data_IF_702238990584
#
_entry.id   IF_702238990584
#
_cell.length_a   1.000
_cell.length_b   1.000
_cell.length_c   1.000
_cell.angle_alpha   90.00
_cell.angle_beta   90.00
_cell.angle_gamma   90.00
#
_symmetry.space_group_name_H-M   'P 1'
#
loop_
_entity.id
_entity.type
_entity.pdbx_description
1 polymer ?
#
# COMPACT_ATOMS: atom_id res chain seq x y z
N UNK A 1 -6.40 23.06 -21.87
CA UNK A 1 -6.63 23.58 -20.72
C UNK A 1 -7.89 22.76 -20.05
N UNK A 2 -7.26 21.91 -19.91
CA UNK A 2 -8.44 20.57 -18.83
C UNK A 2 -8.52 20.67 -17.05
N UNK A 3 -9.73 21.05 -16.56
CA UNK A 3 -9.89 21.75 -14.92
C UNK A 3 -8.87 21.48 -13.83
N UNK A 4 -8.70 22.76 -13.72
CA UNK A 4 -8.12 23.00 -12.15
C UNK A 4 -8.95 22.04 -11.05
N UNK A 5 -8.49 21.24 -10.32
CA UNK A 5 -8.74 21.19 -8.73
C UNK A 5 -8.19 22.29 -7.73
N UNK A 6 -8.76 22.65 -6.92
CA UNK A 6 -8.54 24.61 -6.26
C UNK A 6 -7.78 23.25 -5.14
N UNK A 7 -8.16 21.92 -4.81
CA UNK A 7 -8.12 21.34 -3.65
C UNK A 7 -7.43 19.77 -3.36
N UNK A 8 -6.27 19.73 -3.27
CA UNK A 8 -5.03 18.31 -3.26
C UNK A 8 -3.93 17.98 -2.44
N UNK A 9 -3.81 17.12 -1.78
CA UNK A 9 -2.82 17.44 -0.62
C UNK A 9 -1.52 17.63 -1.40
N UNK A 10 -1.50 17.38 -3.08
CA UNK A 10 0.03 18.23 -4.01
C UNK A 10 -0.33 19.93 -3.13
N UNK A 11 -1.37 19.91 -3.30
CA UNK A 11 -1.31 21.44 -3.30
C UNK A 11 -1.35 22.25 -1.61
N UNK A 12 -1.56 21.64 -0.82
CA UNK A 12 -1.34 21.38 0.28
C UNK A 12 -0.05 21.37 0.98
N UNK A 13 0.80 20.61 0.30
CA UNK A 13 2.02 20.22 0.77
C UNK A 13 3.22 21.46 -0.09
N UNK A 14 2.83 22.08 -1.33
CA UNK A 14 3.75 22.91 -2.31
C UNK A 14 3.38 24.00 -0.72
N UNK A 15 2.13 24.57 -0.39
CA UNK A 15 1.65 25.60 0.09
C UNK A 15 2.67 24.97 1.29
N UNK A 16 2.22 24.47 2.31
CA UNK A 16 3.25 24.21 3.47
C UNK A 16 4.85 24.68 3.67
N UNK A 17 5.67 24.34 2.49
CA UNK A 17 6.49 24.52 1.60
C UNK A 17 7.38 25.72 1.16
N UNK A 18 6.14 26.83 0.81
CA UNK A 18 6.18 27.81 0.21
C UNK A 18 6.60 27.82 -0.86
N UNK A 19 6.35 26.54 -1.93
CA UNK A 19 6.58 26.64 -3.44
C UNK A 19 5.25 26.67 -3.85
N UNK A 20 5.84 27.64 -5.45
CA UNK A 20 5.08 27.82 -6.58
C UNK A 20 5.72 27.37 -7.64
N UNK A 21 4.37 26.77 -8.56
CA UNK A 21 5.03 25.76 -9.69
C UNK A 21 4.08 26.69 -10.66
N UNK A 22 4.57 27.15 -11.54
CA UNK A 22 4.20 28.21 -13.33
C UNK A 22 4.33 26.49 -14.58
N UNK A 23 3.73 26.88 -15.28
CA UNK A 23 3.70 25.93 -16.56
C UNK A 23 2.91 26.95 -17.42
N UNK A 24 3.83 27.27 -18.60
CA UNK A 24 3.27 28.38 -19.94
C UNK A 24 2.93 29.65 -19.53
N UNK A 25 3.53 30.27 -18.10
CA UNK A 25 3.50 31.29 -17.44
C UNK A 25 2.43 31.57 -16.67
N UNK A 26 1.42 30.19 -16.35
CA UNK A 26 0.29 30.32 -15.40
C UNK A 26 1.24 29.69 -14.53
N UNK A 27 0.58 30.04 -12.95
CA UNK A 27 0.34 29.36 -11.65
C UNK A 27 -0.40 28.36 -11.61
N UNK A 28 0.15 27.15 -11.63
CA UNK A 28 -0.93 25.86 -11.87
C UNK A 28 -0.37 25.19 -9.94
N UNK A 29 -1.52 24.41 -9.37
CA UNK A 29 -1.39 23.85 -7.84
C UNK A 29 -1.53 24.50 -7.05
N UNK A 30 -2.04 26.04 -7.32
CA UNK A 30 -2.68 27.12 -6.53
C UNK A 30 -3.40 26.33 -5.21
N UNK A 31 -3.32 26.53 -4.04
CA UNK A 31 -3.98 26.20 -3.05
C UNK A 31 -4.56 27.14 -2.65
N UNK A 32 -6.05 27.55 -2.33
CA UNK A 32 -6.92 28.56 -1.85
C UNK A 32 -7.33 28.36 -0.21
N UNK A 33 -7.43 27.19 -0.13
CA UNK A 33 -7.40 27.01 1.53
C UNK A 33 -6.62 25.89 2.13
N UNK A 34 -6.14 25.91 3.24
CA UNK A 34 -5.62 25.35 4.02
C UNK A 34 -6.00 23.60 4.13
N UNK A 35 -5.62 23.00 3.52
CA UNK A 35 -5.90 21.12 4.06
C UNK A 35 -4.92 20.92 5.11
N UNK A 36 -5.81 20.48 6.32
CA UNK A 36 -4.78 19.55 7.01
C UNK A 36 -4.99 17.97 7.01
N UNK A 37 -4.02 17.22 6.62
CA UNK A 37 -4.34 15.58 6.88
C UNK A 37 -3.61 14.62 7.69
N UNK A 38 -3.97 13.83 8.43
CA UNK A 38 -3.30 13.11 9.47
C UNK A 38 -1.83 12.68 8.84
N UNK A 39 -1.16 12.47 9.75
CA UNK A 39 0.06 11.52 9.58
C UNK A 39 0.39 10.27 9.61
N UNK A 40 1.06 9.68 8.70
CA UNK A 40 0.66 8.09 8.28
C UNK A 40 1.53 7.22 9.40
N UNK A 41 0.70 7.46 10.74
CA UNK A 41 1.45 6.39 11.81
C UNK A 41 0.70 4.98 11.59
N UNK A 42 1.82 3.86 11.72
CA UNK A 42 1.09 2.41 11.87
C UNK A 42 1.65 2.26 13.61
N UNK A 43 0.38 1.64 13.95
CA UNK A 43 0.33 0.85 15.25
C UNK A 43 0.08 -1.07 15.65
N UNK A 44 0.85 -1.51 16.26
CA UNK A 44 0.59 -2.91 16.59
C UNK A 44 -0.04 -2.71 17.69
N UNK A 45 -1.20 -3.82 18.06
CA UNK A 45 -2.32 -3.91 18.89
C UNK A 45 -0.78 -5.08 19.55
N UNK A 46 -0.32 -4.68 20.65
CA UNK A 46 0.55 -5.73 21.79
C UNK A 46 -0.85 -6.49 22.23
N UNK A 47 -0.26 -7.98 22.13
CA UNK A 47 -0.92 -9.02 22.44
C UNK A 47 -2.80 -9.15 22.13
N UNK A 48 -2.88 -8.54 20.70
CA UNK A 48 -3.88 -8.96 19.52
C UNK A 48 -3.30 -10.26 18.79
N UNK A 49 -3.99 -11.19 18.97
CA UNK A 49 -3.75 -12.55 17.96
C UNK A 49 -4.23 -12.04 16.60
N UNK A 50 -2.90 -11.29 15.89
CA UNK A 50 -3.53 -11.57 14.19
C UNK A 50 -4.04 -12.48 13.44
N UNK A 51 -3.36 -13.58 13.83
CA UNK A 51 -3.90 -15.11 13.49
C UNK A 51 -5.20 -15.22 13.54
N UNK A 52 -6.05 -14.65 14.60
CA UNK A 52 -7.52 -15.37 14.77
C UNK A 52 -8.23 -14.46 13.53
N UNK A 53 -7.72 -13.44 13.02
CA UNK A 53 -8.61 -12.77 11.90
C UNK A 53 -8.74 -13.35 10.53
N UNK A 54 -7.61 -14.47 10.17
CA UNK A 54 -7.14 -15.14 9.00
C UNK A 54 -7.77 -16.53 9.49
N UNK A 55 -7.56 -17.25 10.68
CA UNK A 55 -8.24 -18.38 10.50
C UNK A 55 -9.78 -18.63 10.62
N UNK A 56 -10.04 -19.11 9.91
CA UNK A 56 -11.26 -19.55 9.90
C UNK A 56 -11.32 -21.11 11.42
N UNK A 57 -11.91 -21.02 12.05
CA UNK A 57 -12.44 -21.20 13.41
C UNK A 57 -11.69 -22.87 13.80
N UNK A 58 -10.45 -22.90 14.01
CA UNK A 58 -9.82 -23.60 14.76
C UNK A 58 -9.80 -24.29 16.45
N UNK A 59 -10.89 -24.84 16.41
CA UNK A 59 -11.44 -25.99 16.84
C UNK A 59 -10.76 -27.23 17.70
N UNK A 60 -9.95 -27.07 18.17
CA UNK A 60 -9.06 -28.31 18.65
C UNK A 60 -9.74 -29.43 19.46
N UNK A 61 -9.64 -30.15 19.32
CA UNK A 61 -10.08 -31.93 19.76
C UNK A 61 -9.06 -32.65 20.81
N UNK A 62 -9.38 -32.44 22.26
CA UNK A 62 -8.10 -32.87 23.10
C UNK A 62 -9.87 -34.16 23.75
N UNK A 63 -8.59 -35.42 23.30
CA UNK A 63 -9.16 -36.69 23.90
C UNK A 63 -7.98 -38.04 24.55
N UNK A 64 -8.68 -38.24 25.92
CA UNK A 64 -7.46 -38.91 26.62
C UNK A 64 -5.94 -38.35 27.40
N UNK A 65 -6.24 -36.88 26.96
CA UNK A 65 -4.84 -35.99 27.92
C UNK A 65 -5.37 -35.66 28.65
N UNK A 66 -5.78 -36.19 30.08
CA UNK A 66 -6.24 -35.92 31.33
C UNK A 66 -5.28 -34.60 31.62
N UNK A 67 -3.92 -34.93 31.73
CA UNK A 67 -2.85 -33.98 32.36
C UNK A 67 -2.88 -32.77 31.67
N UNK A 68 -3.08 -32.44 29.98
CA UNK A 68 -3.32 -31.03 29.34
C UNK A 68 -4.62 -30.62 29.33
N UNK A 69 -5.99 -31.67 29.98
CA UNK A 69 -6.85 -30.51 30.32
C UNK A 69 -6.78 -30.12 31.80
N UNK A 70 -6.06 -30.73 32.80
CA UNK A 70 -5.72 -30.12 34.11
C UNK A 70 -4.78 -28.74 34.05
N UNK A 71 -4.15 -28.93 32.98
CA UNK A 71 -3.04 -27.71 33.04
C UNK A 71 -4.06 -26.34 32.64
N UNK A 72 -5.35 -26.74 31.52
CA UNK A 72 -5.89 -25.48 31.55
C UNK A 72 -6.98 -25.08 32.71
N UNK A 73 -6.50 -25.53 33.92
CA UNK A 73 -7.61 -25.48 34.72
C UNK A 73 -8.85 -26.13 34.94
N UNK A 74 -8.89 -27.35 34.47
CA UNK A 74 -10.08 -27.98 34.02
C UNK A 74 -10.16 -29.04 34.68
N UNK A 75 -11.30 -29.67 35.42
CA UNK A 75 -11.31 -31.34 35.80
C UNK A 75 -12.43 -31.87 35.52
N UNK A 76 -12.75 -33.20 34.92
CA UNK A 76 -14.33 -33.73 34.54
C UNK A 76 -14.88 -34.69 36.00
N UNK A 77 -16.01 -33.68 36.40
CA UNK A 77 -16.63 -34.04 37.29
C UNK A 77 -18.26 -34.82 37.30
N UNK A 78 -18.02 -35.86 37.91
CA UNK A 78 -19.23 -36.94 38.06
C UNK A 78 -20.54 -36.88 38.89
N UNK A 79 -21.54 -36.87 38.90
CA UNK A 79 -22.54 -37.30 39.94
C UNK A 79 -23.89 -37.99 39.71
N UNK A 80 -23.65 -38.91 40.28
CA UNK A 80 -25.24 -39.87 40.51
C UNK A 80 -26.64 -38.90 39.71
N UNK A 81 -27.34 -38.98 38.76
CA UNK A 81 -28.00 -38.60 38.01
C UNK A 81 -29.28 -39.15 38.35
N UNK A 82 -30.54 -37.88 39.24
CA UNK A 82 -31.54 -38.30 39.98
C UNK A 82 -32.60 -38.62 38.95
N UNK A 83 -33.11 -40.27 39.04
CA UNK A 83 -34.10 -40.61 38.29
C UNK A 83 -33.52 -41.12 37.07
N UNK A 84 -34.72 -42.34 36.55
CA UNK A 84 -34.22 -43.00 35.38
C UNK A 84 -33.69 -41.91 33.78
N UNK A 85 -32.53 -41.72 33.53
CA UNK A 85 -31.94 -41.28 32.66
C UNK A 85 -32.09 -41.54 31.27
N UNK A 86 -32.71 -41.34 30.62
CA UNK A 86 -32.77 -41.82 28.99
C UNK A 86 -31.40 -42.73 29.03
N UNK A 87 -31.15 -43.93 28.59
CA UNK A 87 -30.13 -44.68 28.53
C UNK A 87 -29.90 -45.57 29.97
N UNK A 88 -29.89 -45.61 30.99
CA UNK A 88 -30.03 -46.54 31.51
C UNK A 88 -28.46 -46.20 32.63
N UNK A 89 -28.04 -44.96 32.15
CA UNK A 89 -26.55 -44.86 32.66
C UNK A 89 -26.73 -43.95 34.25
N UNK A 90 -25.75 -44.27 35.10
CA UNK A 90 -26.21 -43.95 36.25
C UNK A 90 -25.19 -42.43 37.16
N UNK A 91 -24.77 -42.19 35.76
CA UNK A 91 -23.70 -41.03 36.07
C UNK A 91 -23.94 -39.65 34.67
N UNK A 92 -23.47 -38.45 35.67
CA UNK A 92 -23.43 -37.72 34.99
C UNK A 92 -22.48 -36.93 34.74
N UNK A 93 -21.85 -36.09 33.59
CA UNK A 93 -20.33 -35.83 33.75
C UNK A 93 -20.77 -34.20 32.98
N UNK A 94 -19.13 -33.47 33.83
CA UNK A 94 -19.46 -31.92 33.17
C UNK A 94 -18.13 -31.52 34.02
N UNK A 95 -17.97 -30.63 33.23
CA UNK A 95 -16.41 -29.89 33.37
C UNK A 95 -16.80 -28.89 34.62
N UNK A 96 -15.91 -28.98 35.43
CA UNK A 96 -15.64 -27.94 37.28
C UNK A 96 -14.29 -27.86 36.61
N UNK A 97 -13.67 -26.11 37.52
CA UNK A 97 -12.84 -25.86 37.80
C UNK A 97 -11.98 -26.69 39.05
N UNK A 98 -10.32 -27.17 38.41
CA UNK A 98 -9.77 -28.48 39.26
C UNK A 98 -9.92 -28.23 41.21
N UNK A 99 -9.75 -26.64 40.83
CA UNK A 99 -9.97 -26.17 43.03
C UNK A 99 -11.38 -26.42 43.25
N UNK A 100 -12.40 -27.29 41.99
CA UNK A 100 -14.02 -26.96 43.29
C UNK A 100 -13.60 -28.27 44.02
N UNK A 101 -14.96 -28.42 45.02
CA UNK A 101 -15.01 -29.44 45.68
C UNK A 101 -15.86 -30.66 45.20
N UNK A 102 -16.08 -30.56 43.85
CA UNK A 102 -16.83 -31.50 43.29
C UNK A 102 -15.82 -32.88 42.98
N UNK A 103 -16.53 -33.90 43.02
CA UNK A 103 -15.89 -35.02 42.97
C UNK A 103 -14.79 -35.09 41.44
N UNK A 104 -13.78 -35.46 41.49
CA UNK A 104 -12.73 -35.44 39.87
C UNK A 104 -12.91 -36.84 39.66
N UNK A 105 -13.59 -37.58 38.73
CA UNK A 105 -13.33 -38.39 37.60
C UNK A 105 -12.25 -39.11 37.51
N UNK A 106 -11.33 -38.43 37.12
CA UNK A 106 -10.00 -38.51 37.34
C UNK A 106 -9.20 -38.74 36.17
N UNK A 107 -9.89 -39.08 35.08
CA UNK A 107 -9.91 -39.50 33.78
C UNK A 107 -11.18 -38.73 32.30
N UNK A 108 -10.89 -38.85 30.99
CA UNK A 108 -12.35 -39.13 30.14
C UNK A 108 -13.31 -40.04 29.93
N UNK A 109 -14.36 -40.12 30.61
CA UNK A 109 -15.28 -40.89 30.35
C UNK A 109 -15.33 -41.61 29.31
N UNK A 110 -15.76 -42.81 28.60
CA UNK A 110 -15.35 -43.70 27.26
C UNK A 110 -16.24 -42.09 26.75
N UNK A 111 -16.11 -42.63 25.71
CA UNK A 111 -16.39 -41.29 24.27
C UNK A 111 -16.73 -40.14 24.61
N UNK A 112 -16.23 -39.78 25.08
CA UNK A 112 -15.85 -38.06 25.86
C UNK A 112 -14.38 -37.80 25.32
N UNK A 113 -15.04 -36.39 24.96
CA UNK A 113 -13.77 -35.17 24.96
C UNK A 113 -14.08 -33.98 25.03
N UNK A 114 -13.06 -32.74 24.93
CA UNK A 114 -13.19 -31.63 24.94
C UNK A 114 -12.46 -31.05 23.58
N UNK A 115 -13.45 -29.65 23.66
CA UNK A 115 -13.61 -29.23 21.98
C UNK A 115 -12.76 -27.90 23.05
N UNK A 116 -11.62 -27.43 22.10
CA UNK A 116 -11.59 -26.06 22.67
C UNK A 116 -11.28 -25.05 21.42
N UNK A 117 -11.90 -23.84 21.92
CA UNK A 117 -12.02 -22.70 20.72
C UNK A 117 -10.89 -21.77 21.43
N UNK A 118 -9.84 -22.03 20.91
CA UNK A 118 -8.64 -20.98 21.41
C UNK A 118 -8.99 -19.84 21.08
N UNK A 119 -9.58 -19.23 19.81
CA UNK A 119 -9.81 -18.06 19.73
C UNK A 119 -10.68 -17.47 20.45
N UNK A 120 -11.98 -17.75 21.08
CA UNK A 120 -12.81 -17.60 21.64
C UNK A 120 -12.57 -17.89 23.02
N UNK A 121 -11.47 -18.17 23.08
CA UNK A 121 -10.80 -19.24 24.43
C UNK A 121 -11.75 -19.96 25.93
N UNK A 122 -12.63 -20.21 24.76
CA UNK A 122 -14.08 -21.32 25.08
C UNK A 122 -13.42 -22.91 25.46
N UNK A 123 -13.94 -23.85 26.38
CA UNK A 123 -14.12 -24.92 26.65
C UNK A 123 -15.11 -25.28 26.73
N UNK A 124 -15.41 -27.19 25.66
CA UNK A 124 -16.61 -27.59 25.87
C UNK A 124 -16.31 -28.83 26.17
N UNK A 125 -17.12 -29.88 27.13
CA UNK A 125 -16.87 -31.38 27.29
C UNK A 125 -18.02 -31.56 26.52
N UNK A 126 -17.56 -32.49 25.68
CA UNK A 126 -18.65 -33.88 24.87
C UNK A 126 -18.53 -34.87 24.84
N UNK A 127 -19.45 -35.56 24.72
CA UNK A 127 -20.17 -37.09 25.48
C UNK A 127 -21.49 -37.20 25.56
N UNK A 128 -21.50 -38.63 26.11
CA UNK A 128 -22.88 -39.04 26.50
C UNK A 128 -23.11 -38.68 28.19
N UNK A 129 -24.58 -38.52 28.30
CA UNK A 129 -25.18 -38.05 29.75
C UNK A 129 -24.01 -36.62 30.19
N UNK A 130 -23.48 -35.94 29.50
CA UNK A 130 -22.81 -34.47 29.66
C UNK A 130 -23.88 -33.43 29.93
N UNK A 131 -24.20 -32.68 31.03
CA UNK A 131 -25.19 -32.41 31.50
C UNK A 131 -25.57 -30.71 30.57
N UNK A 132 -24.53 -30.62 30.79
CA UNK A 132 -24.60 -28.83 29.93
C UNK A 132 -23.14 -28.79 29.08
N UNK A 133 -23.51 -29.04 27.15
CA UNK A 133 -22.85 -28.98 26.70
C UNK A 133 -22.45 -27.30 26.01
N UNK A 134 -22.42 -26.84 26.79
CA UNK A 134 -21.94 -25.15 26.56
C UNK A 134 -20.62 -25.23 27.01
N UNK A 135 -20.28 -23.76 25.91
CA UNK A 135 -19.24 -23.36 25.85
C UNK A 135 -18.56 -22.62 27.44
N UNK A 136 -18.22 -23.11 28.12
CA UNK A 136 -17.00 -22.45 29.51
C UNK A 136 -16.01 -21.58 29.03
N UNK A 137 -15.33 -20.21 29.73
CA UNK A 137 -14.33 -19.95 29.83
C UNK A 137 -13.32 -20.96 30.31
N UNK A 138 -12.15 -20.88 29.37
CA UNK A 138 -10.78 -21.36 29.90
C UNK A 138 -10.38 -21.04 31.30
N UNK A 139 -9.30 -21.58 32.16
CA UNK A 139 -8.85 -21.54 33.08
C UNK A 139 -9.91 -20.42 34.43
N UNK A 140 -10.68 -21.65 34.93
CA UNK A 140 -12.33 -21.02 35.65
C UNK A 140 -11.75 -20.50 37.05
N UNK A 141 -10.45 -20.51 38.24
CA UNK A 141 -10.57 -19.98 39.01
C UNK A 141 -9.36 -19.66 39.89
N UNK A 142 -9.95 -18.62 40.52
CA UNK A 142 -9.79 -18.11 41.93
C UNK A 142 -10.83 -17.71 42.76
N UNK A 143 -12.14 -18.28 42.36
CA UNK A 143 -13.23 -16.89 43.26
C UNK A 143 -13.46 -17.69 44.45
N UNK A 144 -13.15 -19.01 44.43
CA UNK A 144 -13.72 -19.30 45.32
C UNK A 144 -13.02 -19.08 47.13
N UNK A 145 -11.94 -18.74 47.00
CA UNK A 145 -11.28 -19.34 48.42
C UNK A 145 -11.87 -17.94 49.21
N UNK A 146 -12.07 -16.50 48.84
CA UNK A 146 -12.12 -16.27 49.56
C UNK A 146 -13.52 -15.19 50.67
N UNK A 147 -14.10 -16.29 50.02
CA UNK A 147 -15.95 -16.46 50.45
C UNK A 147 -16.29 -16.88 52.02
N UNK A 148 -15.13 -17.60 52.05
CA UNK A 148 -15.13 -18.14 54.15
C UNK A 148 -14.75 -17.19 54.60
N UNK A 149 -14.36 -15.55 54.67
CA UNK A 149 -14.10 -14.63 55.76
C UNK A 149 -15.34 -13.80 55.65
N UNK A 150 -16.11 -13.36 56.99
CA UNK A 150 -17.37 -12.65 56.93
C UNK A 150 -16.23 -11.17 56.19
N UNK A 151 -17.14 -10.58 54.98
CA UNK A 151 -16.72 -9.61 54.16
C UNK A 151 -18.04 -8.34 55.00
N UNK A 152 -17.28 -7.53 54.93
CA UNK A 152 -18.30 -6.44 55.74
C UNK A 152 -19.00 -5.52 54.09
N UNK A 153 -19.69 -4.54 53.57
CA UNK A 153 -19.92 -3.55 52.54
C UNK A 153 -19.21 -2.92 52.13
N UNK A 154 -18.32 -2.41 52.72
CA UNK A 154 -17.01 -1.66 52.90
C UNK A 154 -16.04 -2.01 52.05
N UNK A 155 -15.59 -3.14 51.84
CA UNK A 155 -14.63 -3.85 51.71
C UNK A 155 -14.66 -4.54 50.21
N UNK A 156 -15.63 -4.10 49.06
CA UNK A 156 -15.97 -4.82 48.12
C UNK A 156 -15.55 -4.21 47.14
N UNK A 157 -15.02 -3.07 47.00
CA UNK A 157 -13.90 -2.20 45.87
C UNK A 157 -12.69 -2.68 45.97
N UNK A 158 -12.24 -3.02 47.49
CA UNK A 158 -10.87 -2.99 47.93
C UNK A 158 -10.26 -4.60 47.17
N UNK A 159 -11.29 -5.69 47.70
CA UNK A 159 -10.85 -6.80 47.04
C UNK A 159 -11.70 -7.08 45.61
N UNK A 160 -12.63 -6.33 45.01
CA UNK A 160 -12.48 -6.58 43.37
C UNK A 160 -11.34 -6.10 42.67
N UNK A 161 -10.23 -4.95 43.29
CA UNK A 161 -9.33 -4.91 42.77
C UNK A 161 -7.63 -5.39 43.18
N UNK A 162 -8.22 -5.94 44.40
CA UNK A 162 -6.75 -6.98 44.53
C UNK A 162 -7.16 -8.02 44.21
N UNK A 163 -8.88 -8.77 43.80
CA UNK A 163 -8.54 -10.33 42.99
C UNK A 163 -8.18 -9.59 41.95
N UNK A 164 -8.32 -8.48 40.73
CA UNK A 164 -8.15 -8.29 38.84
C UNK A 164 -6.70 -8.37 39.35
N UNK A 165 -6.25 -7.67 40.30
CA UNK A 165 -4.24 -7.77 40.56
C UNK A 165 -4.06 -9.25 40.13
N UNK A 166 -4.44 -9.82 41.41
CA UNK A 166 -3.80 -11.21 41.54
C UNK A 166 -4.12 -12.16 40.55
N UNK A 167 -5.37 -12.14 40.07
CA UNK A 167 -5.88 -13.09 38.34
C UNK A 167 -4.77 -12.85 37.46
N UNK A 168 -4.40 -10.97 37.19
CA UNK A 168 -3.38 -10.59 35.80
C UNK A 168 -1.86 -11.27 36.31
N UNK A 169 -1.85 -11.33 37.84
CA UNK A 169 -0.08 -12.08 38.34
C UNK A 169 0.30 -13.47 38.32
N UNK A 170 -0.81 -14.10 37.97
CA UNK A 170 -0.86 -15.47 38.37
C UNK A 170 -1.33 -16.57 37.04
N UNK A 171 -1.87 -15.49 35.98
CA UNK A 171 -1.69 -15.96 34.54
C UNK A 171 -0.10 -16.40 34.01
N UNK A 172 0.29 -18.22 33.62
CA UNK A 172 1.33 -17.81 33.04
C UNK A 172 1.55 -16.86 31.65
N UNK A 173 2.11 -16.38 31.42
CA UNK A 173 2.92 -15.44 30.83
C UNK A 173 2.24 -15.52 29.55
N UNK A 174 2.05 -16.38 29.09
CA UNK A 174 0.96 -16.87 27.31
C UNK A 174 -0.44 -16.64 27.44
N UNK A 175 -0.86 -16.47 28.57
CA UNK A 175 -2.23 -16.07 28.94
C UNK A 175 -2.80 -14.89 29.67
N UNK A 176 -1.48 -14.10 30.33
CA UNK A 176 -1.80 -13.00 30.57
C UNK A 176 -2.45 -11.74 29.18
N UNK A 177 -3.75 -11.26 29.73
CA UNK A 177 -4.17 -10.04 28.37
C UNK A 177 -2.95 -9.11 28.49
N UNK A 178 -1.97 -9.05 28.28
CA UNK A 178 -1.17 -7.58 27.97
C UNK A 178 -2.12 -6.72 27.42
N UNK A 179 -2.43 -5.69 28.20
CA UNK A 179 -3.09 -4.38 28.20
C UNK A 179 -2.68 -3.98 26.70
N UNK A 180 -3.37 -3.65 26.10
CA UNK A 180 -3.38 -3.25 24.58
C UNK A 180 -2.58 -2.22 25.22
N UNK A 181 -1.32 -2.52 24.44
CA UNK A 181 -0.27 -1.22 24.10
C UNK A 181 -0.09 -1.03 22.73
N UNK A 182 -0.66 0.10 22.45
CA UNK A 182 -0.14 0.43 21.01
C UNK A 182 1.51 0.83 20.66
N UNK A 183 1.92 0.04 20.02
CA UNK A 183 3.36 0.14 19.50
C UNK A 183 3.53 0.60 17.86
N UNK A 184 4.16 1.71 18.18
CA UNK A 184 3.95 2.12 16.48
C UNK A 184 5.39 1.45 15.81
N UNK A 185 5.22 1.21 14.59
CA UNK A 185 5.80 0.44 13.40
C UNK A 185 6.52 1.33 12.29
N UNK A 186 7.73 1.98 12.79
CA UNK A 186 8.04 2.68 11.13
C UNK A 186 8.18 2.23 10.64
N UNK A 187 8.97 1.13 9.96
CA UNK A 187 8.72 0.17 9.01
C UNK A 187 7.62 -0.03 7.83
N UNK A 188 7.68 0.04 6.46
CA UNK A 188 6.54 0.34 5.59
C UNK A 188 6.23 -1.69 5.67
N UNK A 189 4.98 -1.59 6.60
CA UNK A 189 4.04 -3.10 6.81
C UNK A 189 3.99 -3.60 5.01
N UNK A 190 4.68 -4.96 4.36
CA UNK A 190 4.23 -5.73 3.67
C UNK A 190 2.96 -6.41 3.76
N UNK A 191 2.50 -6.77 5.08
CA UNK A 191 1.42 -7.85 5.49
C UNK A 191 1.82 -8.48 6.42
N UNK A 192 0.78 -9.49 6.90
CA UNK A 192 0.74 -10.49 8.27
C UNK A 192 0.94 -12.00 7.59
N UNK A 193 1.92 -12.49 8.27
CA UNK A 193 1.93 -13.98 7.81
C UNK A 193 1.05 -14.75 8.41
N UNK A 194 0.47 -15.75 7.72
CA UNK A 194 -0.35 -16.94 8.70
C UNK A 194 -0.22 -17.39 9.76
N UNK A 195 0.91 -16.65 10.21
CA UNK A 195 1.23 -17.29 11.98
C UNK A 195 1.23 -16.24 12.78
N UNK A 196 0.75 -15.10 12.14
CA UNK A 196 0.63 -13.82 12.39
C UNK A 196 1.69 -12.80 12.83
N UNK A 197 2.77 -13.04 12.02
CA UNK A 197 4.07 -12.47 12.20
C UNK A 197 3.87 -11.09 11.13
N UNK A 198 4.38 -9.83 11.77
CA UNK A 198 4.19 -9.15 10.64
C UNK A 198 5.34 -8.95 9.71
N UNK A 199 5.22 -8.66 8.46
CA UNK A 199 6.29 -8.42 7.32
C UNK A 199 6.35 -7.53 6.92
N UNK A 200 7.61 -6.40 7.64
CA UNK A 200 7.94 -5.22 6.70
C UNK A 200 8.94 -5.39 5.79
N UNK A 201 8.88 -4.14 5.35
CA UNK A 201 10.39 -3.77 4.87
C UNK A 201 11.73 -3.17 5.31
N UNK A 202 12.68 -3.73 4.76
CA UNK A 202 14.18 -3.17 6.11
C UNK A 202 14.11 -2.03 5.65
N UNK A 203 14.10 -0.85 5.82
CA UNK A 203 14.77 0.64 5.37
C UNK A 203 16.41 0.37 5.23
N UNK A 204 17.52 -0.37 6.17
CA UNK A 204 18.53 -0.43 6.05
C UNK A 204 19.13 -0.97 4.44
N UNK A 205 18.31 -1.56 3.67
CA UNK A 205 18.90 -2.28 2.29
C UNK A 205 19.10 -1.05 1.68
N UNK A 206 20.76 -0.77 1.63
CA UNK A 206 21.54 -0.14 0.45
C UNK A 206 21.29 -0.73 -1.38
N UNK A 207 20.62 -2.04 -1.33
CA UNK A 207 20.27 -2.81 -1.84
C UNK A 207 19.15 -2.08 -3.02
N UNK A 208 19.18 -1.63 -4.51
CA UNK A 208 17.79 -1.15 -5.00
C UNK A 208 16.58 -2.11 -4.80
N UNK A 209 15.62 -2.29 -4.49
CA UNK A 209 14.76 -3.38 -4.27
C UNK A 209 14.11 -3.02 -5.15
N UNK A 210 14.00 -4.37 -6.02
CA UNK A 210 13.21 -4.63 -7.17
C UNK A 210 12.14 -5.74 -6.79
N UNK A 211 11.28 -5.09 -6.31
CA UNK A 211 10.19 -5.86 -5.71
C UNK A 211 9.08 -6.29 -7.36
N UNK A 212 8.42 -7.18 -7.42
CA UNK A 212 7.18 -7.78 -8.28
C UNK A 212 5.93 -7.95 -7.78
N UNK A 213 5.03 -7.46 -8.01
CA UNK A 213 3.53 -8.02 -7.72
C UNK A 213 3.34 -9.09 -8.50
N UNK A 214 2.88 -9.65 -8.47
CA UNK A 214 2.22 -10.60 -9.47
C UNK A 214 1.03 -11.51 -9.05
N UNK A 215 -0.41 -11.55 -9.68
CA UNK A 215 -1.26 -12.05 -9.00
C UNK A 215 -2.75 -12.32 -10.15
N UNK A 216 -3.52 -12.90 -10.19
CA UNK A 216 -4.84 -12.74 -10.79
C UNK A 216 -5.59 -11.92 -10.56
N UNK A 217 -6.54 -11.30 -11.68
CA UNK A 217 -7.97 -10.43 -11.26
C UNK A 217 -7.77 -10.49 -9.93
N UNK A 218 -8.62 -9.83 -9.00
CA UNK A 218 -9.25 -9.73 -8.06
C UNK A 218 -8.41 -10.19 -6.62
N UNK A 219 -6.79 -10.23 -7.09
CA UNK A 219 -6.15 -10.76 -6.21
C UNK A 219 -5.72 -9.60 -5.27
N UNK A 220 -6.13 -8.45 -5.19
CA UNK A 220 -5.55 -7.43 -4.43
C UNK A 220 -4.03 -6.40 -4.73
N UNK A 221 -3.71 -7.53 -5.56
CA UNK A 221 -2.37 -6.24 -6.54
C UNK A 221 -2.05 -5.06 -6.08
N UNK A 222 -3.26 -4.02 -6.70
CA UNK A 222 -3.14 -2.82 -6.93
C UNK A 222 -3.38 -2.19 -5.51
N UNK A 223 -4.00 -3.17 -4.49
CA UNK A 223 -4.33 -2.51 -3.09
C UNK A 223 -2.68 -2.55 -2.23
N UNK A 224 -1.73 -3.37 -2.47
CA UNK A 224 -0.62 -3.91 -2.38
C UNK A 224 0.23 -2.58 -2.55
N UNK A 225 -0.02 -2.84 -4.19
CA UNK A 225 0.98 -1.19 -4.68
C UNK A 225 1.18 -0.15 -3.91
N UNK A 226 -0.45 0.26 -3.39
CA UNK A 226 -0.52 1.28 -2.90
C UNK A 226 -0.58 1.52 -1.62
N UNK A 227 -0.91 0.47 -0.45
CA UNK A 227 -0.01 0.32 0.72
C UNK A 227 1.22 0.52 0.20
N UNK A 228 1.81 0.28 0.27
CA UNK A 228 3.27 0.29 0.10
C UNK A 228 4.11 1.60 -0.55
N UNK A 229 3.30 2.12 -1.45
CA UNK A 229 3.49 3.28 -1.94
C UNK A 229 3.11 4.19 -1.14
N UNK A 230 2.31 4.01 -0.18
CA UNK A 230 1.69 5.40 0.66
C UNK A 230 2.71 4.96 2.02
N UNK A 231 3.32 4.10 2.73
CA UNK A 231 4.22 3.89 3.56
C UNK A 231 5.63 4.26 3.24
N UNK A 232 6.06 3.53 2.15
CA UNK A 232 7.46 4.49 1.51
C UNK A 232 7.63 5.52 0.85
N UNK A 233 6.12 6.67 0.81
CA UNK A 233 6.02 8.25 0.80
C UNK A 233 6.34 8.71 2.57
N UNK A 234 4.81 8.36 2.92
CA UNK A 234 5.15 8.89 4.17
C UNK A 234 6.44 8.78 5.70
N UNK A 235 6.55 7.06 5.29
CA UNK A 235 7.19 7.13 6.45
C UNK A 235 8.74 7.42 6.15
N UNK A 236 9.23 8.52 7.18
CA UNK A 236 10.44 9.27 6.74
C UNK A 236 11.71 8.47 6.97
N UNK A 237 11.52 7.12 7.35
CA UNK A 237 12.36 5.97 7.59
C UNK A 237 13.46 5.20 6.06
N UNK A 238 12.50 5.62 5.16
CA UNK A 238 12.56 5.07 4.14
C UNK A 238 13.18 6.11 2.62
N UNK A 239 12.70 7.35 3.29
CA UNK A 239 13.10 8.81 2.49
C UNK A 239 12.58 8.85 1.18
N UNK A 240 11.56 7.87 0.30
CA UNK A 240 11.68 7.06 -1.19
C UNK A 240 11.16 8.48 -1.91
N UNK A 241 11.59 8.90 -2.61
CA UNK A 241 10.70 9.15 -3.71
C UNK A 241 9.96 9.04 -5.15
N UNK A 242 9.03 8.14 -5.29
CA UNK A 242 7.79 7.77 -5.96
C UNK A 242 7.56 8.15 -7.03
N UNK A 243 8.04 7.52 -8.41
CA UNK A 243 7.71 8.09 -10.11
C UNK A 243 6.43 6.37 -10.60
N UNK A 244 5.56 7.12 -11.14
CA UNK A 244 4.97 5.72 -11.66
C UNK A 244 4.83 6.16 -12.95
N UNK A 245 4.46 4.93 -13.73
CA UNK A 245 4.05 4.64 -15.02
C UNK A 245 3.08 4.28 -14.61
N UNK A 246 1.59 4.65 -14.91
CA UNK A 246 0.48 3.76 -15.01
C UNK A 246 -0.37 3.58 -16.14
N UNK A 247 -0.70 2.40 -16.79
CA UNK A 247 -1.77 2.02 -17.97
C UNK A 247 -2.78 1.94 -17.03
N UNK A 248 -4.17 2.98 -17.78
CA UNK A 248 -4.64 3.82 -16.94
C UNK A 248 -5.67 2.46 -16.69
N UNK A 249 -6.26 1.69 -15.32
CA UNK A 249 -7.16 0.89 -14.99
C UNK A 249 -7.85 1.31 -13.97
N UNK A 250 -8.97 1.52 -14.25
CA UNK A 250 -10.27 2.26 -12.99
C UNK A 250 -10.64 1.11 -12.10
N UNK A 251 -9.34 0.44 -11.98
CA UNK A 251 -9.94 -0.29 -10.68
C UNK A 251 -9.21 0.19 -9.31
N UNK A 252 -9.00 1.33 -9.47
CA UNK A 252 -8.56 2.11 -8.33
C UNK A 252 -9.04 3.69 -7.73
N UNK A 253 -9.56 4.14 -6.78
CA UNK A 253 -9.97 5.18 -6.33
C UNK A 253 -8.79 6.01 -6.36
N UNK A 254 -9.22 7.33 -6.78
CA UNK A 254 -8.11 8.60 -6.94
C UNK A 254 -7.08 8.61 -5.89
N UNK A 255 -5.85 8.99 -6.29
CA UNK A 255 -4.65 8.63 -5.09
C UNK A 255 -4.79 9.99 -4.15
N UNK A 256 -5.26 10.98 -4.94
CA UNK A 256 -5.12 12.53 -4.61
C UNK A 256 -6.12 12.68 -3.28
N UNK A 257 -7.03 11.52 -2.90
CA UNK A 257 -8.19 11.35 -1.60
C UNK A 257 -7.64 10.61 -0.92
N UNK A 258 -8.56 10.52 0.29
CA UNK A 258 -8.79 9.45 1.62
C UNK A 258 -9.50 8.35 0.64
N UNK A 259 -9.19 7.72 1.10
CA UNK A 259 -9.80 6.02 0.95
C UNK A 259 -11.11 5.97 1.45
N UNK A 260 -12.42 5.85 0.34
CA UNK A 260 -13.59 5.60 1.26
C UNK A 260 -13.78 4.81 2.60
N UNK A 261 -14.30 4.85 3.58
CA UNK A 261 -14.68 4.26 4.78
C UNK A 261 -15.24 2.36 4.18
N UNK A 262 -16.05 2.29 3.27
CA UNK A 262 -16.24 1.45 2.86
C UNK A 262 -15.35 0.63 2.33
N UNK A 263 -14.89 1.00 1.65
CA UNK A 263 -13.39 0.25 0.27
C UNK A 263 -13.11 -0.56 1.19
N UNK A 264 -12.92 -1.94 0.80
CA UNK A 264 -12.44 -3.09 1.41
C UNK A 264 -10.75 -2.85 1.83
N UNK A 265 -9.99 -1.99 1.27
CA UNK A 265 -8.87 -1.37 1.61
C UNK A 265 -8.66 -1.02 2.69
N UNK A 266 -10.01 -0.08 2.84
CA UNK A 266 -9.80 0.80 4.45
C UNK A 266 -9.68 -0.22 5.20
N UNK A 267 -10.05 -1.33 5.47
CA UNK A 267 -10.97 -2.18 6.42
C UNK A 267 -9.18 -2.65 7.03
N UNK A 268 -8.62 -3.26 5.75
CA UNK A 268 -7.21 -3.73 6.03
C UNK A 268 -6.36 -2.81 6.67
N UNK A 269 -6.55 -1.34 6.06
CA UNK A 269 -5.82 -0.44 7.11
C UNK A 269 -6.06 0.00 8.48
N UNK A 270 -7.15 -0.66 8.90
CA UNK A 270 -7.50 -0.46 10.85
C UNK A 270 -6.98 -1.68 11.15
N UNK A 271 -6.52 -2.80 10.73
CA UNK A 271 -5.39 -3.96 11.61
C UNK A 271 -4.44 -3.29 12.14
N UNK A 272 -3.93 -2.40 11.09
CA UNK A 272 -2.13 -1.73 11.75
C UNK A 272 -2.91 -0.53 12.35
N UNK A 273 -4.35 -0.20 12.57
CA UNK A 273 -4.69 1.24 13.15
C UNK A 273 -4.11 2.26 12.25
N UNK A 274 -4.06 2.06 10.84
CA UNK A 274 -3.25 3.19 10.11
C UNK A 274 -4.62 3.87 9.43
N UNK A 275 -4.48 5.57 9.64
CA UNK A 275 -5.25 6.29 8.97
C UNK A 275 -5.15 6.20 7.03
N UNK A 276 -6.00 6.70 6.61
CA UNK A 276 -6.50 6.97 5.43
C UNK A 276 -5.38 7.67 5.25
N UNK A 277 -4.44 8.22 3.98
CA UNK A 277 -4.23 9.34 3.98
C UNK A 277 -3.51 9.66 2.32
N UNK A 278 -3.63 10.61 1.81
CA UNK A 278 -3.76 11.13 -0.02
C UNK A 278 -2.11 10.85 -0.18
N UNK A 279 -1.87 10.78 -1.45
CA UNK A 279 -0.34 11.46 -1.71
C UNK A 279 -0.75 12.31 -2.37
N UNK A 280 0.53 12.79 -3.30
CA UNK A 280 0.67 14.00 -3.73
C UNK A 280 0.46 13.84 -5.08
N UNK A 281 -0.29 13.38 -5.62
CA UNK A 281 0.14 12.80 -7.15
C UNK A 281 -0.42 13.77 -7.90
N UNK A 282 0.46 14.08 -9.19
CA UNK A 282 0.30 14.64 -10.03
C UNK A 282 0.49 13.73 -11.61
N UNK A 283 -1.00 13.51 -11.98
CA UNK A 283 -0.96 12.80 -13.32
C UNK A 283 -0.56 13.67 -14.64
N UNK A 284 0.43 13.05 -15.13
CA UNK A 284 0.86 13.86 -16.40
C UNK A 284 0.71 12.96 -17.78
N UNK A 285 0.11 14.01 -18.48
CA UNK A 285 -0.50 13.19 -19.79
C UNK A 285 0.00 13.47 -21.13
N UNK A 286 1.01 12.75 -21.53
CA UNK A 286 1.83 13.28 -22.60
C UNK A 286 0.66 13.60 -24.03
N UNK A 287 1.12 14.73 -24.58
CA UNK A 287 -0.04 15.20 -25.60
C UNK A 287 0.11 14.22 -27.02
N UNK A 288 -0.78 13.00 -26.98
CA UNK A 288 -0.80 12.49 -28.43
C UNK A 288 -1.93 12.41 -29.07
N UNK A 289 -1.89 12.52 -30.32
CA UNK A 289 -3.41 12.82 -31.34
C UNK A 289 -4.89 12.12 -31.27
N UNK A 290 -4.49 10.98 -30.48
CA UNK A 290 -5.97 10.22 -29.71
C UNK A 290 -6.53 10.59 -28.18
N UNK A 291 -5.71 11.42 -28.16
CA UNK A 291 -6.37 11.48 -26.54
C UNK A 291 -6.89 12.63 -26.50
N UNK A 292 -8.12 12.87 -27.04
CA UNK A 292 -9.28 13.56 -26.84
C UNK A 292 -10.34 13.71 -26.34
N UNK A 293 -9.93 11.90 -25.07
CA UNK A 293 -11.60 11.90 -24.18
C UNK A 293 -11.16 13.24 -23.32
N UNK A 294 -12.13 13.88 -23.03
CA UNK A 294 -12.91 14.84 -21.92
C UNK A 294 -12.67 14.45 -20.71
N UNK A 295 -12.76 12.84 -20.63
CA UNK A 295 -12.27 12.00 -19.87
C UNK A 295 -11.41 11.52 -18.66
N UNK A 296 -10.40 12.02 -19.52
CA UNK A 296 -9.14 11.19 -18.77
C UNK A 296 -8.69 11.88 -17.33
N UNK A 297 -9.29 13.06 -16.93
CA UNK A 297 -8.84 13.44 -15.69
C UNK A 297 -10.34 13.39 -14.83
N UNK A 298 -10.29 11.99 -13.86
CA UNK A 298 -11.38 11.68 -12.99
C UNK A 298 -11.72 13.17 -12.61
N UNK A 299 -12.76 13.45 -12.04
CA UNK A 299 -13.10 14.32 -11.17
C UNK A 299 -12.64 14.38 -9.36
N UNK A 300 -12.08 14.98 -9.12
CA UNK A 300 -10.91 15.48 -8.00
C UNK A 300 -9.40 14.68 -8.02
N UNK A 301 -9.08 14.76 -9.51
CA UNK A 301 -7.50 14.24 -9.63
C UNK A 301 -7.13 15.38 -10.22
N UNK A 302 -5.83 15.44 -9.90
CA UNK A 302 -4.51 16.81 -10.68
C UNK A 302 -3.93 16.41 -11.67
N UNK A 303 -3.95 16.55 -12.56
CA UNK A 303 -3.51 16.47 -13.83
C UNK A 303 -3.16 17.59 -15.05
N UNK A 304 -2.34 17.34 -16.06
CA UNK A 304 -1.70 18.70 -16.56
C UNK A 304 -1.52 17.86 -17.90
N UNK A 305 -1.52 18.19 -19.16
CA UNK A 305 -1.09 17.44 -20.44
C UNK A 305 0.48 18.15 -20.41
N UNK A 306 1.17 16.84 -20.51
CA UNK A 306 2.33 17.58 -21.09
C UNK A 306 3.36 17.06 -22.30
N UNK A 307 4.56 18.00 -22.69
CA UNK A 307 5.05 17.30 -23.75
C UNK A 307 6.81 16.84 -23.43
N UNK A 308 7.31 15.94 -24.61
CA UNK A 308 8.71 15.83 -24.06
C UNK A 308 9.29 16.50 -24.83
N UNK A 309 10.59 16.88 -24.35
CA UNK A 309 11.97 18.13 -24.76
C UNK A 309 12.07 17.64 -25.99
N UNK A 310 11.81 18.12 -27.49
CA UNK A 310 12.70 17.33 -28.56
C UNK A 310 14.03 17.49 -28.55
N UNK A 311 14.64 19.05 -28.66
CA UNK A 311 16.16 18.50 -28.11
C UNK A 311 16.75 17.31 -27.38
N UNK A 312 16.28 16.98 -26.43
CA UNK A 312 16.94 16.09 -25.76
C UNK A 312 16.42 14.62 -26.26
N UNK A 313 15.12 14.65 -26.55
CA UNK A 313 14.76 13.01 -27.14
C UNK A 313 15.74 12.94 -28.62
N UNK A 314 16.06 13.89 -29.07
CA UNK A 314 17.16 13.48 -30.38
C UNK A 314 18.52 13.82 -30.29
N UNK A 315 18.99 14.25 -29.20
CA UNK A 315 20.17 13.98 -28.95
C UNK A 315 20.36 12.91 -28.16
N UNK A 316 19.71 11.44 -28.05
CA UNK A 316 19.92 10.43 -27.15
C UNK A 316 19.26 9.06 -28.42
N UNK A 317 20.42 9.24 -28.51
CA UNK A 317 19.73 7.94 -29.79
C UNK A 317 19.19 6.93 -29.65
N UNK A 318 19.14 6.30 -28.06
CA UNK A 318 18.64 5.24 -27.58
C UNK A 318 17.33 5.14 -27.29
N UNK A 319 17.06 6.43 -27.44
CA UNK A 319 15.70 6.69 -26.59
C UNK A 319 14.65 6.38 -28.09
N UNK A 320 15.86 6.34 -29.46
CA UNK A 320 14.56 5.94 -30.51
C UNK A 320 14.36 4.42 -30.55
N UNK A 321 15.41 3.83 -30.33
CA UNK A 321 15.65 2.20 -30.30
C UNK A 321 14.72 1.71 -29.40
N UNK A 322 13.79 1.86 -28.25
CA UNK A 322 12.77 1.78 -28.15
C UNK A 322 11.86 1.37 -28.55
N UNK A 323 11.58 2.01 -29.60
CA UNK A 323 10.51 1.94 -30.48
C UNK A 323 10.95 1.16 -32.01
N UNK A 324 10.91 -0.03 -31.99
CA UNK A 324 11.14 -0.94 -33.15
C UNK A 324 10.57 -0.28 -35.08
N UNK A 325 10.11 1.06 -35.20
CA UNK A 325 9.78 1.83 -35.96
C UNK A 325 10.45 3.21 -36.12
N UNK A 326 11.24 3.09 -35.26
CA UNK A 326 11.99 3.89 -35.30
C UNK A 326 13.68 3.69 -34.94
N UNK A 327 14.09 2.33 -35.07
CA UNK A 327 15.26 1.36 -34.64
C UNK A 327 15.76 2.09 -36.21
N UNK A 328 17.01 3.00 -36.03
CA UNK A 328 18.27 3.28 -37.03
C UNK A 328 19.25 2.71 -37.19
N UNK A 329 19.27 2.21 -38.27
CA UNK A 329 21.01 1.65 -39.07
C UNK A 329 21.79 2.88 -37.62
N UNK A 330 23.13 1.90 -37.74
CA UNK A 330 24.33 2.54 -37.54
C UNK A 330 24.85 4.20 -38.68
N UNK A 331 24.74 3.89 -39.63
CA UNK A 331 24.34 4.66 -41.14
C UNK A 331 23.51 5.54 -40.60
N UNK A 332 22.28 5.46 -40.39
CA UNK A 332 21.44 7.13 -40.59
C UNK A 332 21.88 7.71 -38.89
N UNK A 333 22.24 6.89 -38.11
CA UNK A 333 22.93 6.92 -36.72
C UNK A 333 23.61 8.26 -36.84
N UNK A 334 24.91 8.15 -37.62
CA UNK A 334 25.56 9.28 -37.79
C UNK A 334 24.90 10.21 -38.88
N UNK A 335 24.28 10.16 -40.00
CA UNK A 335 23.59 11.19 -40.55
C UNK A 335 23.13 11.96 -39.24
N UNK A 336 22.13 11.63 -38.79
CA UNK A 336 21.47 11.86 -37.94
C UNK A 336 21.90 13.01 -37.20
N UNK A 337 23.44 12.53 -36.11
CA UNK A 337 24.19 13.38 -35.37
C UNK A 337 24.61 14.27 -36.44
N UNK A 338 25.23 14.56 -37.77
CA UNK A 338 25.77 15.42 -38.64
C UNK A 338 24.51 16.11 -38.49
N UNK A 339 23.49 16.03 -38.67
CA UNK A 339 22.61 16.78 -38.72
C UNK A 339 22.33 17.98 -37.39
N UNK A 340 23.05 17.19 -36.46
CA UNK A 340 22.68 18.41 -35.29
C UNK A 340 23.85 18.64 -34.95
N UNK A 341 25.06 18.33 -35.23
CA UNK A 341 26.67 18.07 -34.41
C UNK A 341 27.26 18.83 -35.88
N UNK A 342 28.59 19.32 -35.64
CA UNK A 342 29.85 20.06 -36.27
C UNK A 342 30.76 19.39 -36.33
N UNK A 343 31.69 18.96 -36.78
CA UNK A 343 33.07 18.33 -36.83
C UNK A 343 33.34 18.25 -35.73
N UNK A 344 33.57 19.05 -34.96
CA UNK A 344 34.09 19.07 -33.84
C UNK A 344 32.68 18.86 -32.31
N UNK A 345 32.00 18.30 -32.73
CA UNK A 345 30.66 17.92 -31.73
C UNK A 345 30.23 19.01 -31.13
N UNK A 346 30.03 20.28 -31.73
CA UNK A 346 29.54 21.29 -31.14
C UNK A 346 27.56 21.37 -31.77
N UNK A 347 26.95 21.32 -31.23
CA UNK A 347 25.39 21.70 -31.81
C UNK A 347 26.19 23.01 -32.56
N UNK A 348 25.25 22.69 -34.10
CA UNK A 348 25.07 23.85 -34.65
C UNK A 348 23.46 24.67 -35.15
N UNK A 349 24.29 25.96 -34.74
CA UNK A 349 23.60 26.63 -35.06
C UNK A 349 22.14 27.00 -36.45
N UNK A 350 22.47 26.42 -37.27
CA UNK A 350 21.36 26.01 -38.59
C UNK A 350 20.97 24.20 -38.65
N UNK A 351 21.18 23.52 -37.23
CA UNK A 351 21.01 22.37 -37.36
C UNK A 351 19.27 21.96 -36.83
N UNK A 352 19.68 20.61 -36.75
CA UNK A 352 18.06 19.65 -36.96
C UNK A 352 17.30 20.05 -35.41
N UNK A 353 17.87 20.88 -34.70
CA UNK A 353 17.48 21.03 -33.00
C UNK A 353 16.82 22.19 -32.99
N UNK A 354 17.16 23.25 -34.33
CA UNK A 354 16.60 24.42 -34.49
C UNK A 354 15.73 24.60 -35.49
N UNK A 355 15.42 23.55 -36.11
CA UNK A 355 14.22 24.28 -36.69
C UNK A 355 12.72 23.79 -36.25
N UNK A 356 12.14 24.92 -36.75
CA UNK A 356 10.62 25.07 -36.19
C UNK A 356 9.62 24.15 -36.61
N UNK A 357 9.82 23.52 -38.01
CA UNK A 357 8.86 23.59 -39.18
C UNK A 357 9.68 21.76 -39.77
N UNK A 358 8.52 21.47 -40.27
CA UNK A 358 8.77 19.88 -41.12
C UNK A 358 9.30 20.55 -42.38
N UNK A 359 9.10 21.36 -43.43
CA UNK A 359 9.19 22.39 -44.17
C UNK A 359 11.23 22.69 -44.21
N UNK A 360 11.43 23.29 -42.84
CA UNK A 360 12.50 23.42 -42.66
C UNK A 360 13.47 22.08 -42.36
N UNK A 361 13.12 21.38 -41.58
CA UNK A 361 13.83 20.16 -41.58
C UNK A 361 14.02 19.53 -43.25
N UNK A 362 13.04 19.51 -43.97
CA UNK A 362 13.34 18.71 -45.39
C UNK A 362 14.24 19.39 -45.76
N UNK A 363 14.45 20.58 -45.85
CA UNK A 363 15.09 21.66 -46.11
C UNK A 363 16.72 21.38 -46.24
N UNK A 364 16.74 21.23 -44.49
CA UNK A 364 18.05 20.64 -44.19
C UNK A 364 18.56 19.64 -44.32
N UNK A 365 17.77 18.66 -44.44
CA UNK A 365 18.07 17.16 -44.75
C UNK A 365 18.65 17.10 -46.45
N UNK A 366 18.30 18.05 -47.25
CA UNK A 366 18.12 17.78 -48.51
C UNK A 366 19.13 18.87 -49.21
N UNK A 367 20.10 19.91 -48.21
CA UNK A 367 20.95 20.92 -48.21
C UNK A 367 22.15 19.48 -47.98
N UNK A 368 21.90 18.75 -47.00
CA UNK A 368 23.26 18.04 -46.17
C UNK A 368 23.77 16.99 -46.77
N UNK A 369 22.44 16.07 -47.00
CA UNK A 369 22.73 14.51 -47.87
C UNK A 369 22.96 15.09 -48.98
N UNK A 370 23.74 14.65 -49.69
CA UNK A 370 24.11 14.89 -51.37
C UNK A 370 22.88 14.21 -52.17
N UNK A 371 22.71 14.96 -53.58
CA UNK A 371 21.57 14.52 -54.46
C UNK A 371 22.08 13.15 -55.46
N UNK A 372 23.14 12.52 -55.54
CA UNK A 372 23.93 12.16 -56.43
C UNK A 372 24.25 10.80 -55.78
N UNK A 373 24.53 10.35 -54.64
CA UNK A 373 24.73 9.18 -53.85
C UNK A 373 23.41 8.17 -53.83
N UNK A 374 23.76 7.21 -53.21
CA UNK A 374 22.72 5.49 -53.63
C UNK A 374 21.44 5.94 -52.13
N UNK A 375 21.98 7.03 -51.35
CA UNK A 375 22.04 7.88 -49.79
C UNK A 375 20.32 8.50 -50.48
N UNK A 376 19.58 7.89 -51.51
CA UNK A 376 18.37 8.93 -51.88
C UNK A 376 17.08 8.26 -50.84
N UNK A 377 17.50 6.98 -50.21
CA UNK A 377 16.45 6.27 -49.57
C UNK A 377 16.98 6.18 -48.20
N UNK A 378 18.19 6.60 -48.02
CA UNK A 378 18.58 6.89 -46.53
C UNK A 378 17.82 8.01 -46.13
N UNK A 379 17.93 9.34 -46.94
CA UNK A 379 17.62 11.01 -46.82
C UNK A 379 15.95 10.67 -46.43
N UNK A 380 15.42 9.83 -47.39
CA UNK A 380 13.99 9.46 -47.55
C UNK A 380 13.52 8.85 -45.92
N UNK A 381 14.09 7.88 -45.33
CA UNK A 381 14.37 6.97 -44.33
C UNK A 381 14.10 7.88 -43.05
N UNK A 382 15.26 8.64 -43.02
CA UNK A 382 15.25 10.14 -42.08
C UNK A 382 14.51 10.82 -41.85
N UNK A 383 13.99 11.42 -43.31
CA UNK A 383 12.94 11.98 -43.16
C UNK A 383 11.61 11.38 -42.41
N UNK A 384 11.60 10.95 -43.08
CA UNK A 384 10.14 9.49 -42.73
C UNK A 384 9.88 9.46 -41.02
N UNK A 385 11.21 9.48 -40.96
CA UNK A 385 11.37 9.16 -39.16
C UNK A 385 11.26 10.53 -38.42
N UNK A 386 12.05 11.22 -38.66
CA UNK A 386 11.25 12.62 -38.09
C UNK A 386 10.33 13.14 -38.60
N UNK A 387 9.44 12.74 -39.83
CA UNK A 387 8.04 13.02 -39.78
C UNK A 387 7.26 12.38 -39.19
N UNK A 388 7.62 11.32 -38.78
CA UNK A 388 6.47 10.07 -37.77
C UNK A 388 6.50 10.64 -36.29
N UNK A 389 7.76 11.44 -35.98
CA UNK A 389 8.00 11.37 -34.36
C UNK A 389 7.56 12.84 -34.85
N UNK A 390 7.51 13.90 -35.58
CA UNK A 390 6.73 15.40 -35.41
C UNK A 390 5.09 15.02 -35.84
N UNK A 391 5.05 14.44 -36.42
CA UNK A 391 3.23 13.65 -36.34
C UNK A 391 2.73 13.17 -35.11
N UNK A 392 3.49 12.89 -34.41
CA UNK A 392 2.97 12.43 -33.19
C UNK A 392 2.80 13.07 -31.78
N UNK A 393 2.80 14.32 -32.24
CA UNK A 393 2.43 15.78 -31.21
C UNK A 393 3.10 15.46 -29.86
N UNK A 394 3.99 14.69 -30.14
CA UNK A 394 4.76 14.21 -28.52
C UNK A 394 5.64 15.04 -27.51
N UNK A 395 5.67 16.50 -28.76
CA UNK A 395 6.81 16.88 -28.50
C UNK A 395 6.58 18.14 -28.35
N UNK A 396 7.64 19.14 -27.31
CA UNK A 396 7.14 20.46 -27.51
C UNK A 396 7.48 21.40 -28.57
N UNK A 397 7.92 21.06 -29.45
CA UNK A 397 8.33 22.14 -30.73
C UNK A 397 7.28 21.71 -31.58
N UNK A 398 6.42 21.02 -31.54
CA UNK A 398 5.12 20.41 -32.67
C UNK A 398 3.78 19.90 -31.45
N UNK A 399 3.72 20.04 -30.42
CA UNK A 399 2.63 20.35 -29.48
C UNK A 399 2.38 21.29 -29.24
N UNK A 400 2.87 22.65 -28.96
CA UNK A 400 2.36 23.98 -28.80
C UNK A 400 2.58 23.94 -26.76
N UNK A 401 2.97 22.77 -26.17
CA UNK A 401 3.03 22.59 -24.81
C UNK A 401 4.45 22.83 -24.49
N UNK A 402 4.45 23.85 -23.70
CA UNK A 402 6.43 23.98 -23.08
C UNK A 402 6.66 22.25 -22.02
N UNK A 403 7.72 21.76 -22.38
CA UNK A 403 8.34 20.47 -21.92
C UNK A 403 8.34 20.99 -20.91
N UNK A 404 9.22 22.49 -20.19
CA UNK A 404 9.45 22.49 -18.90
C UNK A 404 9.08 23.27 -17.72
N UNK A 405 8.90 23.14 -16.86
CA UNK A 405 7.96 23.70 -15.69
C UNK A 405 8.87 24.37 -14.60
N UNK A 406 8.38 26.09 -14.39
CA UNK A 406 8.90 26.87 -13.43
C UNK A 406 8.34 26.25 -12.31
N UNK A 407 9.10 26.75 -11.18
CA UNK A 407 9.08 26.32 -9.80
C UNK A 407 9.90 27.53 -9.02
N UNK A 408 9.16 28.32 -8.43
CA UNK A 408 9.91 29.17 -7.64
C UNK A 408 10.00 28.59 -5.81
N UNK A 409 10.96 28.84 -5.14
CA UNK A 409 11.39 28.87 -3.67
C UNK A 409 11.51 29.57 -3.23
N UNK A 410 11.15 30.71 -2.46
CA UNK A 410 11.82 31.83 -2.17
C UNK A 410 12.19 33.05 -3.36
N UNK A 411 13.21 33.23 -3.25
CA UNK A 411 14.34 33.81 -4.34
C UNK A 411 14.21 33.01 -5.49
N UNK A 412 14.64 31.53 -5.40
CA UNK A 412 15.42 30.73 -6.60
C UNK A 412 14.12 29.61 -7.31
N UNK A 413 14.80 30.18 -8.36
CA UNK A 413 14.13 29.36 -9.58
C UNK A 413 14.63 28.34 -9.86
N UNK A 414 14.07 27.65 -10.50
CA UNK A 414 14.12 26.31 -10.94
C UNK A 414 13.41 25.93 -12.45
N UNK A 415 14.07 25.33 -13.43
CA UNK A 415 13.10 24.80 -14.68
C UNK A 415 14.02 23.81 -15.41
N UNK A 416 12.85 22.91 -15.41
CA UNK A 416 13.00 21.75 -15.48
C UNK A 416 11.68 20.79 -16.13
N UNK A 417 12.13 19.73 -16.97
CA UNK A 417 10.52 18.75 -17.17
C UNK A 417 10.31 18.96 -15.77
N UNK A 418 8.41 18.55 -16.38
CA UNK A 418 7.47 18.49 -15.35
C UNK A 418 7.67 17.48 -14.45
N UNK A 419 7.86 16.44 -14.39
CA UNK A 419 8.21 15.83 -13.58
C UNK A 419 9.77 15.19 -12.59
N UNK A 420 10.74 15.94 -13.40
CA UNK A 420 11.44 16.33 -12.62
C UNK A 420 11.08 17.38 -11.48
N UNK A 421 10.97 18.78 -11.93
CA UNK A 421 10.21 19.28 -10.91
C UNK A 421 9.28 18.88 -9.86
N UNK A 422 8.96 17.85 -9.97
CA UNK A 422 7.34 16.92 -9.24
C UNK A 422 8.37 16.43 -8.13
N UNK A 423 9.12 15.54 -8.63
CA UNK A 423 9.98 14.74 -7.39
C UNK A 423 10.85 15.74 -6.67
N UNK A 424 11.90 16.82 -7.63
CA UNK A 424 12.51 17.91 -6.79
C UNK A 424 11.68 18.61 -4.99
N UNK A 425 10.17 18.48 -5.20
CA UNK A 425 9.38 18.91 -4.81
C UNK A 425 8.39 18.22 -3.76
N UNK A 426 8.71 16.98 -3.74
CA UNK A 426 8.38 16.10 -3.37
C UNK A 426 6.70 15.41 -3.46
N UNK A 427 6.31 15.74 -4.70
CA UNK A 427 5.44 15.01 -5.76
C UNK A 427 5.49 13.95 -6.09
N UNK A 428 4.21 13.24 -6.46
CA UNK A 428 4.66 12.13 -7.26
C UNK A 428 4.31 11.90 -8.59
N UNK A 429 5.03 12.49 -9.60
CA UNK A 429 4.55 12.10 -11.26
C UNK A 429 3.99 10.47 -11.47
N UNK A 430 2.71 10.74 -12.33
CA UNK A 430 2.38 9.58 -12.54
C UNK A 430 2.14 9.96 -13.81
N UNK A 431 3.00 9.08 -14.81
CA UNK A 431 2.80 9.02 -16.03
C UNK A 431 1.37 8.18 -16.63
N UNK A 432 0.34 8.74 -17.61
CA UNK A 432 -0.60 8.11 -17.66
C UNK A 432 -0.36 7.86 -19.30
N UNK A 433 -0.38 6.48 -19.84
CA UNK A 433 -0.22 5.98 -20.52
C UNK A 433 -0.99 5.32 -21.75
N UNK A 434 -2.43 5.22 -21.61
CA UNK A 434 -3.49 4.94 -22.08
C UNK A 434 -5.10 6.02 -21.69
#
# INVERSE_FOLDING_TARGET
MLSTIKHSYACSLLRKREIRIFANGKEILDQHYPLKFPELKSYLRVGHNYSSDFIEKKIEKIKGDYKRLNQLGWKISSKHAPGIAFGGARNEYFLTPIDSTNYDYGDFPRDHFVLIDWIERKIKLNGRNVVEKKWMPLNPKKRERIVKKKITPFQIDKIQSSWENDFHNNLPSFLKEKKEQLKEIPEAIVGITINGEICCLDPSSDVAIRANIAGMSGMGKSQTKNNLQGQLYHKPIHNCNIFEINDVKYDTQTYCMTWDKEHPYYQELQLFNEPSVPLPYIYLHPTMKNIQDENILYRDEVGFEIAFPFKDFLLDPKLMEFNKQWATTPASRKHIKNLIEDNEGNIKQDGLLLQDSLEGIQQLINRTIDVGDPSSKLRDSIFTLIKDVWSRKILDINSGITSKWFAKLGDTKYAYPSWDICLLFGLIPSFITS
#
